data_IF_431245685546
#
_entry.id   IF_431245685546
#
_cell.length_a   1.000
_cell.length_b   1.000
_cell.length_c   1.000
_cell.angle_alpha   90.00
_cell.angle_beta   90.00
_cell.angle_gamma   90.00
#
_symmetry.space_group_name_H-M   'P 1'
#
loop_
_entity.id
_entity.type
_entity.pdbx_description
1 polymer ?
#
# COMPACT_ATOMS: atom_id res chain seq x y z
N UNK A 1 -9.49 -12.79 16.27
CA UNK A 1 -9.89 -13.26 14.69
C UNK A 1 -9.78 -11.59 14.56
N UNK A 2 -10.40 -10.53 14.99
CA UNK A 2 -10.95 -9.23 14.35
C UNK A 2 -9.50 -8.08 14.61
N UNK A 3 -8.47 -8.41 15.54
CA UNK A 3 -7.49 -7.23 15.94
C UNK A 3 -7.73 -6.05 15.88
N UNK A 4 -8.76 -5.62 16.85
CA UNK A 4 -9.38 -4.18 17.16
C UNK A 4 -8.41 -3.35 17.48
N UNK A 5 -7.29 -2.56 16.73
CA UNK A 5 -6.17 -1.85 17.43
C UNK A 5 -6.80 -0.65 16.81
N UNK A 6 -5.82 0.48 17.21
CA UNK A 6 -5.79 1.94 17.09
C UNK A 6 -5.66 2.25 15.23
N UNK A 7 -7.00 3.04 15.12
CA UNK A 7 -6.85 3.60 13.57
C UNK A 7 -5.65 4.78 14.03
N UNK A 8 -4.55 5.26 13.81
CA UNK A 8 -4.01 6.68 13.82
C UNK A 8 -4.27 7.81 13.09
N UNK A 9 -4.55 8.60 13.20
CA UNK A 9 -4.78 9.96 12.59
C UNK A 9 -4.01 10.18 11.40
N UNK A 10 -2.53 9.79 11.93
CA UNK A 10 -1.33 10.29 11.24
C UNK A 10 -1.23 9.27 9.63
N UNK A 11 -2.14 7.96 9.98
CA UNK A 11 -1.95 6.90 9.25
C UNK A 11 -3.62 7.29 8.12
N UNK A 12 -4.16 7.78 8.57
CA UNK A 12 -5.25 7.71 8.06
C UNK A 12 -5.23 8.79 6.66
N UNK A 13 -4.53 9.94 7.21
CA UNK A 13 -4.76 11.31 6.39
C UNK A 13 -3.99 11.03 4.77
N UNK A 14 -3.30 10.15 4.65
CA UNK A 14 -2.81 10.01 3.30
C UNK A 14 -3.88 9.45 2.53
N UNK A 15 -4.71 8.65 2.75
CA UNK A 15 -5.85 8.06 2.30
C UNK A 15 -6.73 9.49 0.84
N UNK A 16 -6.53 10.12 1.59
CA UNK A 16 -7.40 11.43 0.52
C UNK A 16 -6.49 12.83 0.11
N UNK A 17 -5.26 12.33 0.24
CA UNK A 17 -4.39 13.19 -0.89
C UNK A 17 -4.77 12.82 -2.45
N UNK A 18 -4.83 13.61 -3.03
CA UNK A 18 -5.30 13.35 -4.99
C UNK A 18 -4.40 12.73 -5.14
N UNK A 19 -2.98 13.09 -4.88
CA UNK A 19 -1.87 11.73 -5.57
C UNK A 19 -1.66 10.56 -4.69
N UNK A 20 -2.83 10.03 -4.35
CA UNK A 20 -3.35 8.60 -3.92
C UNK A 20 -4.88 8.68 -4.54
N UNK A 21 -5.51 9.21 -4.04
CA UNK A 21 -7.01 9.40 -4.18
C UNK A 21 -7.55 9.59 -5.66
N UNK A 22 -6.97 10.43 -6.20
CA UNK A 22 -7.48 10.50 -7.77
C UNK A 22 -6.80 10.20 -8.95
N UNK A 23 -5.90 9.10 -8.75
CA UNK A 23 -5.09 8.32 -9.71
C UNK A 23 -6.25 6.99 -10.39
N UNK A 24 -6.00 7.34 -11.63
CA UNK A 24 -6.78 6.39 -12.07
C UNK A 24 -5.86 5.17 -12.39
N UNK A 25 -6.62 3.47 -11.96
CA UNK A 25 -5.50 2.70 -12.13
C UNK A 25 -4.69 2.17 -13.56
N UNK A 26 -5.28 2.45 -14.20
CA UNK A 26 -4.45 2.35 -15.60
C UNK A 26 -4.03 3.26 -16.28
N UNK A 27 -3.52 4.43 -15.38
CA UNK A 27 -2.74 5.48 -16.33
C UNK A 27 -1.27 4.88 -16.56
N UNK A 28 -0.84 5.47 -17.62
CA UNK A 28 0.69 5.37 -17.84
C UNK A 28 1.46 5.27 -16.26
N UNK A 29 2.77 4.60 -16.60
CA UNK A 29 3.05 3.87 -15.40
C UNK A 29 4.37 4.97 -14.74
N UNK A 30 4.55 6.14 -15.74
CA UNK A 30 5.48 7.23 -15.31
C UNK A 30 4.73 8.23 -14.63
N UNK A 31 3.47 8.04 -14.60
CA UNK A 31 2.34 9.00 -13.66
C UNK A 31 2.39 7.98 -11.95
N UNK A 32 2.31 7.14 -11.88
CA UNK A 32 2.16 6.23 -10.85
C UNK A 32 3.49 6.00 -9.92
N UNK A 33 4.71 6.06 -10.13
CA UNK A 33 6.15 6.66 -9.41
C UNK A 33 5.67 6.51 -8.04
N UNK A 34 4.97 7.42 -7.78
CA UNK A 34 4.85 7.39 -5.79
C UNK A 34 4.36 5.71 -5.93
N UNK A 35 3.39 5.37 -6.34
CA UNK A 35 2.65 4.17 -6.13
C UNK A 35 3.37 2.86 -6.30
N UNK A 36 4.36 2.70 -7.04
CA UNK A 36 5.29 2.21 -7.23
C UNK A 36 6.37 1.79 -6.13
N UNK A 37 6.80 3.27 -6.03
CA UNK A 37 8.34 2.99 -4.55
C UNK A 37 7.23 2.62 -3.05
N UNK A 38 6.06 2.95 -2.87
CA UNK A 38 5.40 2.91 -1.59
C UNK A 38 4.93 0.98 -1.72
N UNK A 39 4.50 0.64 -2.78
CA UNK A 39 4.10 -0.70 -3.15
C UNK A 39 5.77 -1.73 -3.04
N UNK A 40 6.62 -1.47 -3.72
CA UNK A 40 7.74 -2.06 -3.53
C UNK A 40 8.16 -1.59 -1.91
N UNK A 41 8.40 -1.14 -0.89
CA UNK A 41 9.00 -0.81 0.55
C UNK A 41 8.08 -1.32 1.34
N UNK A 42 6.59 -1.56 0.94
CA UNK A 42 5.40 -2.43 1.70
C UNK A 42 5.50 -3.69 1.95
N UNK A 43 6.43 -4.08 0.28
CA UNK A 43 6.09 -5.61 0.11
C UNK A 43 7.69 -6.17 0.85
N UNK A 44 8.76 -5.41 0.54
CA UNK A 44 9.95 -5.55 1.20
C UNK A 44 9.63 -5.76 2.93
N UNK A 45 8.62 -5.31 3.35
CA UNK A 45 9.04 -4.99 5.12
C UNK A 45 8.06 -5.95 5.12
N UNK A 46 6.66 -6.28 4.10
CA UNK A 46 6.25 -7.79 4.46
C UNK A 46 7.30 -9.20 4.48
N UNK A 47 8.08 -8.85 3.61
CA UNK A 47 8.83 -10.27 3.43
C UNK A 47 9.85 -9.98 4.67
N UNK A 48 10.71 -9.08 5.16
CA UNK A 48 11.17 -8.83 6.27
C UNK A 48 10.80 -9.68 7.65
N UNK A 49 9.43 -9.02 7.89
CA UNK A 49 8.32 -9.53 8.73
C UNK A 49 8.03 -10.72 8.94
N UNK A 50 7.45 -11.47 7.78
CA UNK A 50 7.46 -13.13 7.95
C UNK A 50 7.98 -14.03 7.52
N UNK A 51 9.62 -13.84 6.77
CA UNK A 51 10.15 -14.68 5.95
C UNK A 51 10.29 -15.34 4.31
N UNK A 52 8.86 -15.14 3.80
CA UNK A 52 9.10 -15.02 2.59
C UNK A 52 9.63 -14.14 1.68
N UNK A 53 9.60 -14.38 0.26
CA UNK A 53 10.57 -14.02 -0.49
C UNK A 53 10.12 -13.08 -1.39
N UNK A 54 8.73 -13.00 -1.60
CA UNK A 54 7.66 -12.14 -2.35
C UNK A 54 6.66 -12.16 -2.21
N UNK A 55 5.57 -10.96 -2.19
CA UNK A 55 4.51 -10.29 -1.71
C UNK A 55 3.19 -10.53 -2.95
N UNK A 56 2.24 -10.50 -3.25
CA UNK A 56 1.15 -9.76 -4.46
C UNK A 56 0.51 -8.62 -3.42
N UNK A 57 0.68 -7.57 -4.30
CA UNK A 57 -0.47 -6.36 -3.80
C UNK A 57 -2.20 -6.90 -4.11
N UNK A 58 -2.31 -7.69 -4.75
CA UNK A 58 -3.26 -8.25 -6.02
C UNK A 58 -4.57 -8.56 -4.87
N UNK A 59 -4.64 -9.24 -3.78
CA UNK A 59 -6.05 -9.36 -3.26
C UNK A 59 -6.67 -8.41 -1.93
N UNK A 60 -7.64 -8.47 -2.23
CA UNK A 60 -8.01 -7.26 -1.20
C UNK A 60 -8.78 -7.39 -0.35
N UNK A 61 -9.05 -8.76 0.06
CA UNK A 61 -9.21 -9.46 1.39
C UNK A 61 -8.32 -10.80 1.91
N UNK A 62 -8.32 -10.77 3.10
CA UNK A 62 -7.56 -12.17 3.93
C UNK A 62 -8.70 -13.12 3.51
#
# INVERSE_FOLDING_TARGET
>A
SCTMKLNAAAEMMPLSWPDYADLHPFVPADQAQGYRHMIDDLSAKLCQVTGYDAFSMQPNSG
#
